data_IF_241749807027
#
_entry.id   IF_241749807027
#
_cell.length_a   1.000
_cell.length_b   1.000
_cell.length_c   1.000
_cell.angle_alpha   90.00
_cell.angle_beta   90.00
_cell.angle_gamma   90.00
#
_symmetry.space_group_name_H-M   'P 1'
#
loop_
_entity.id
_entity.type
_entity.pdbx_description
1 polymer ?
2 non-polymer ?
3 non-polymer ?
4 water ?
#
# COMPACT_ATOMS: atom_id res chain seq x y z
N UNK A 13 -27.71 -12.80 20.93
CA UNK A 13 -26.83 -11.62 21.18
C UNK A 13 -25.72 -11.56 20.11
N UNK A 14 -25.23 -10.36 19.80
CA UNK A 14 -24.03 -10.16 18.97
C UNK A 14 -23.13 -9.15 19.69
N UNK A 15 -21.81 -9.25 19.52
CA UNK A 15 -20.89 -8.17 19.93
C UNK A 15 -20.96 -7.09 18.84
N UNK A 16 -21.32 -5.87 19.26
CA UNK A 16 -21.36 -4.65 18.40
C UNK A 16 -20.11 -3.83 18.74
N UNK A 17 -19.11 -3.96 17.87
CA UNK A 17 -17.78 -3.31 18.00
C UNK A 17 -17.01 -3.49 16.69
N UNK A 18 -16.04 -2.59 16.41
CA UNK A 18 -15.25 -2.65 15.18
C UNK A 18 -14.53 -4.00 15.08
N UNK A 19 -14.45 -4.54 13.87
CA UNK A 19 -13.86 -5.86 13.58
C UNK A 19 -12.39 -5.78 13.28
N UNK A 20 -11.86 -4.61 12.87
CA UNK A 20 -10.48 -4.45 12.34
C UNK A 20 -9.83 -3.13 12.83
N UNK A 21 -10.14 -2.71 14.05
CA UNK A 21 -9.72 -1.42 14.63
C UNK A 21 -8.41 -1.56 15.39
N UNK A 22 -8.06 -2.73 15.93
CA UNK A 22 -6.81 -2.92 16.72
C UNK A 22 -5.76 -3.56 15.80
N UNK A 23 -4.55 -3.03 15.80
CA UNK A 23 -3.37 -3.65 15.17
C UNK A 23 -2.57 -4.38 16.26
N UNK A 24 -2.33 -5.67 16.05
CA UNK A 24 -1.51 -6.51 16.93
C UNK A 24 -0.27 -6.99 16.18
N UNK A 25 0.80 -7.30 16.90
CA UNK A 25 1.96 -8.01 16.33
C UNK A 25 1.44 -9.33 15.73
N UNK A 26 1.73 -9.55 14.45
CA UNK A 26 1.32 -10.77 13.69
C UNK A 26 1.97 -12.01 14.30
N UNK A 27 3.16 -11.87 14.89
CA UNK A 27 3.96 -13.00 15.40
C UNK A 27 3.43 -13.45 16.76
N UNK A 28 3.15 -12.54 17.71
CA UNK A 28 2.82 -12.94 19.11
C UNK A 28 1.47 -12.41 19.60
N UNK A 29 0.84 -11.45 18.93
CA UNK A 29 -0.48 -10.91 19.31
C UNK A 29 -0.41 -9.69 20.22
N UNK A 30 0.78 -9.19 20.55
CA UNK A 30 0.90 -7.97 21.40
C UNK A 30 0.07 -6.84 20.77
N UNK A 31 -0.73 -6.13 21.54
CA UNK A 31 -1.46 -4.90 21.11
C UNK A 31 -0.44 -3.83 20.71
N UNK A 32 -0.52 -3.26 19.50
CA UNK A 32 0.46 -2.26 19.01
C UNK A 32 -0.20 -0.90 18.73
N UNK A 33 -1.26 -0.85 17.97
CA UNK A 33 -1.89 0.46 17.68
C UNK A 33 -3.35 0.27 17.32
N UNK A 34 -3.96 1.32 16.79
CA UNK A 34 -5.38 1.34 16.43
C UNK A 34 -5.57 2.16 15.16
N UNK A 35 -6.62 1.85 14.41
CA UNK A 35 -6.93 2.51 13.13
C UNK A 35 -7.20 4.00 13.41
N UNK A 36 -7.72 4.32 14.59
CA UNK A 36 -8.04 5.71 14.98
C UNK A 36 -6.78 6.55 15.03
N UNK A 37 -5.60 5.95 15.15
CA UNK A 37 -4.32 6.69 15.28
C UNK A 37 -3.60 6.81 13.94
N UNK A 38 -4.14 6.29 12.84
CA UNK A 38 -3.48 6.46 11.52
C UNK A 38 -3.27 7.95 11.25
N UNK A 39 -2.10 8.28 10.72
CA UNK A 39 -1.58 9.67 10.62
C UNK A 39 -1.15 9.91 9.20
N UNK A 40 -1.82 10.81 8.44
CA UNK A 40 -1.43 11.08 7.05
C UNK A 40 -0.24 12.03 6.92
N UNK A 41 0.96 11.56 7.26
CA UNK A 41 2.24 12.31 7.12
C UNK A 41 2.46 12.61 5.63
N UNK A 42 2.61 13.88 5.27
CA UNK A 42 2.76 14.31 3.86
C UNK A 42 1.55 13.94 3.03
N UNK A 43 0.38 13.76 3.66
CA UNK A 43 -0.90 13.51 2.97
C UNK A 43 -1.22 12.04 2.77
N UNK A 44 -0.45 11.10 3.33
CA UNK A 44 -0.78 9.66 3.22
C UNK A 44 -0.26 8.93 4.44
N UNK A 45 -1.06 8.04 5.03
CA UNK A 45 -0.58 7.21 6.15
C UNK A 45 0.42 6.20 5.59
N UNK A 46 0.34 5.86 4.30
CA UNK A 46 1.23 4.84 3.70
C UNK A 46 2.41 5.51 3.00
N UNK A 47 3.63 5.04 3.29
CA UNK A 47 4.87 5.48 2.62
C UNK A 47 5.64 4.25 2.15
N UNK A 48 6.05 4.26 0.89
CA UNK A 48 6.92 3.19 0.34
C UNK A 48 8.32 3.78 0.24
N UNK A 49 9.25 3.26 1.00
CA UNK A 49 10.53 3.96 1.29
C UNK A 49 11.70 2.99 1.08
N UNK A 50 12.90 3.50 0.83
CA UNK A 50 14.08 2.64 0.67
C UNK A 50 15.19 3.07 1.62
N UNK A 51 15.90 2.09 2.15
CA UNK A 51 17.04 2.33 3.06
C UNK A 51 18.31 2.43 2.24
N UNK A 52 19.47 2.68 2.90
CA UNK A 52 20.72 2.86 2.17
C UNK A 52 21.18 1.63 1.35
N UNK A 53 20.76 0.44 1.74
CA UNK A 53 21.10 -0.83 1.03
C UNK A 53 20.02 -1.17 0.00
N UNK A 54 19.06 -0.28 -0.26
CA UNK A 54 18.08 -0.41 -1.34
C UNK A 54 16.86 -1.22 -0.91
N UNK A 55 16.76 -1.63 0.35
CA UNK A 55 15.60 -2.42 0.80
C UNK A 55 14.39 -1.51 0.82
N UNK A 56 13.28 -1.96 0.19
CA UNK A 56 12.03 -1.18 0.12
C UNK A 56 11.11 -1.70 1.23
N UNK A 57 10.55 -0.77 2.01
CA UNK A 57 9.59 -1.07 3.09
C UNK A 57 8.28 -0.35 2.81
N UNK A 58 7.20 -0.95 3.27
CA UNK A 58 5.87 -0.32 3.21
C UNK A 58 5.49 0.03 4.65
N UNK A 59 5.52 1.32 4.93
CA UNK A 59 5.35 1.89 6.28
C UNK A 59 3.96 2.53 6.38
N UNK A 60 3.26 2.27 7.49
CA UNK A 60 2.01 2.97 7.88
C UNK A 60 2.34 3.84 9.08
N UNK A 61 1.95 5.11 9.03
CA UNK A 61 2.23 6.08 10.12
C UNK A 61 1.06 6.11 11.10
N UNK A 62 1.40 6.03 12.39
CA UNK A 62 0.44 6.12 13.52
C UNK A 62 0.90 7.19 14.49
N UNK A 63 -0.02 7.99 15.01
CA UNK A 63 0.31 9.06 15.99
C UNK A 63 0.77 8.45 17.31
N UNK A 64 0.22 7.30 17.67
CA UNK A 64 0.44 6.61 18.96
C UNK A 64 0.60 5.13 18.69
N UNK A 65 1.33 4.48 19.58
CA UNK A 65 1.50 3.02 19.58
C UNK A 65 1.82 2.62 21.01
N UNK A 66 1.69 1.35 21.28
CA UNK A 66 2.04 0.74 22.57
C UNK A 66 2.71 -0.60 22.32
N UNK A 67 3.28 -1.18 23.37
CA UNK A 67 3.76 -2.55 23.30
C UNK A 67 5.07 -2.68 22.56
N UNK A 68 5.70 -1.58 22.16
CA UNK A 68 6.99 -1.62 21.44
C UNK A 68 8.14 -1.47 22.43
N UNK A 69 9.36 -1.78 21.98
CA UNK A 69 10.62 -1.53 22.71
C UNK A 69 11.56 -0.78 21.75
N UNK A 70 11.91 0.47 22.09
CA UNK A 70 12.75 1.32 21.23
C UNK A 70 14.20 1.07 21.61
N UNK A 71 15.05 0.77 20.65
CA UNK A 71 16.46 0.33 20.86
C UNK A 71 17.42 1.45 20.44
N UNK A 72 18.40 1.78 21.27
CA UNK A 72 19.45 2.74 20.91
C UNK A 72 19.01 4.19 21.01
N UNK A 73 19.93 5.07 20.64
CA UNK A 73 19.73 6.52 20.60
C UNK A 73 19.12 6.89 19.25
N UNK A 74 18.37 8.00 19.16
CA UNK A 74 17.83 8.43 17.87
C UNK A 74 18.96 8.75 16.89
N UNK A 75 18.64 8.67 15.60
CA UNK A 75 19.54 9.05 14.49
C UNK A 75 18.75 9.80 13.43
N UNK A 76 19.32 10.81 12.80
CA UNK A 76 18.75 11.49 11.63
C UNK A 76 19.19 10.85 10.33
N UNK A 77 20.09 9.88 10.39
CA UNK A 77 20.74 9.30 9.18
C UNK A 77 19.67 8.70 8.25
N UNK A 78 19.61 9.18 7.01
CA UNK A 78 18.69 8.65 5.97
C UNK A 78 17.24 8.70 6.48
N UNK A 79 16.89 9.60 7.41
CA UNK A 79 15.51 9.68 7.91
C UNK A 79 14.52 9.94 6.76
N UNK A 80 13.46 9.14 6.71
CA UNK A 80 12.39 9.21 5.68
C UNK A 80 11.44 10.38 5.93
N UNK A 81 11.47 11.00 7.11
CA UNK A 81 10.51 12.06 7.49
C UNK A 81 11.27 13.31 7.92
N UNK A 82 11.03 14.41 7.21
CA UNK A 82 11.78 15.69 7.36
C UNK A 82 11.65 16.21 8.79
N UNK A 83 12.76 16.43 9.47
CA UNK A 83 12.79 17.04 10.82
C UNK A 83 12.73 16.01 11.92
N UNK A 84 12.59 14.71 11.61
CA UNK A 84 12.51 13.66 12.63
C UNK A 84 13.77 12.79 12.66
N UNK A 85 14.16 12.40 13.86
CA UNK A 85 15.16 11.34 14.12
C UNK A 85 14.41 10.04 14.38
N UNK A 86 15.03 8.90 14.10
CA UNK A 86 14.37 7.59 14.22
C UNK A 86 15.11 6.73 15.24
N UNK A 87 14.34 5.84 15.88
CA UNK A 87 14.85 4.72 16.72
C UNK A 87 14.16 3.46 16.25
N UNK A 88 14.88 2.35 16.23
CA UNK A 88 14.30 1.02 15.88
C UNK A 88 13.23 0.68 16.92
N UNK A 89 12.08 0.23 16.44
CA UNK A 89 10.97 -0.22 17.29
C UNK A 89 10.82 -1.73 17.11
N UNK A 90 11.08 -2.48 18.18
CA UNK A 90 10.77 -3.93 18.24
C UNK A 90 9.42 -4.13 18.93
N UNK A 91 8.74 -5.23 18.61
CA UNK A 91 7.67 -5.75 19.50
C UNK A 91 8.30 -5.97 20.88
N UNK A 92 7.77 -5.34 21.91
CA UNK A 92 8.28 -5.45 23.27
C UNK A 92 8.05 -6.83 23.83
N UNK A 93 7.14 -7.61 23.22
CA UNK A 93 6.83 -8.97 23.70
C UNK A 93 7.76 -9.99 23.02
N UNK A 94 7.75 -10.07 21.68
CA UNK A 94 8.48 -11.15 20.95
C UNK A 94 9.80 -10.67 20.34
N UNK A 95 10.04 -9.37 20.23
CA UNK A 95 11.31 -8.84 19.70
C UNK A 95 11.34 -8.72 18.18
N UNK A 96 10.22 -8.99 17.51
CA UNK A 96 10.06 -8.83 16.04
C UNK A 96 10.32 -7.36 15.71
N UNK A 97 11.01 -7.09 14.61
CA UNK A 97 11.17 -5.70 14.12
C UNK A 97 9.82 -5.22 13.54
N UNK A 98 9.19 -4.22 14.16
CA UNK A 98 7.88 -3.71 13.72
C UNK A 98 8.00 -2.35 13.06
N UNK A 99 9.12 -1.66 13.17
CA UNK A 99 9.32 -0.40 12.42
C UNK A 99 10.21 0.56 13.18
N UNK A 100 9.80 1.83 13.27
CA UNK A 100 10.64 2.91 13.84
C UNK A 100 9.75 3.92 14.58
N UNK A 101 10.31 4.52 15.62
CA UNK A 101 9.73 5.69 16.30
C UNK A 101 10.43 6.95 15.78
N UNK A 102 9.65 7.97 15.47
CA UNK A 102 10.17 9.27 14.97
C UNK A 102 9.91 10.33 16.04
N UNK A 103 10.92 11.17 16.29
CA UNK A 103 10.81 12.23 17.33
C UNK A 103 11.58 13.45 16.86
N UNK A 104 11.26 14.61 17.44
CA UNK A 104 12.05 15.83 17.22
C UNK A 104 11.47 16.76 16.18
N UNK A 105 10.37 16.40 15.53
CA UNK A 105 9.69 17.26 14.55
C UNK A 105 8.53 17.97 15.19
N UNK A 106 7.54 18.35 14.39
CA UNK A 106 6.36 19.13 14.84
C UNK A 106 5.12 18.64 14.07
N UNK A 107 3.96 18.71 14.72
CA UNK A 107 2.63 18.48 14.11
C UNK A 107 2.63 17.13 13.40
N UNK A 108 2.90 16.01 14.09
CA UNK A 108 3.11 15.97 15.55
C UNK A 108 4.59 15.94 15.96
N UNK A 109 4.86 16.03 17.26
CA UNK A 109 6.22 15.96 17.84
C UNK A 109 6.82 14.57 17.61
N UNK A 110 5.99 13.53 17.74
CA UNK A 110 6.42 12.10 17.71
C UNK A 110 5.37 11.30 16.96
N UNK A 111 5.79 10.20 16.36
CA UNK A 111 4.87 9.25 15.69
C UNK A 111 5.65 7.99 15.38
N UNK A 112 4.94 6.98 14.90
CA UNK A 112 5.50 5.65 14.61
C UNK A 112 5.30 5.37 13.14
N UNK A 113 6.38 4.91 12.50
CA UNK A 113 6.29 4.34 11.17
C UNK A 113 6.41 2.84 11.25
N UNK A 114 5.30 2.14 11.09
CA UNK A 114 5.28 0.69 11.37
C UNK A 114 5.22 -0.09 10.08
N UNK A 115 5.86 -1.25 10.07
CA UNK A 115 5.80 -2.20 8.94
C UNK A 115 4.43 -2.89 8.96
N UNK A 116 3.56 -2.41 8.09
CA UNK A 116 2.14 -2.77 8.04
C UNK A 116 2.01 -4.29 7.95
N UNK A 117 2.87 -4.92 7.15
CA UNK A 117 2.74 -6.37 6.81
C UNK A 117 3.18 -7.23 8.00
N UNK A 118 3.66 -6.64 9.10
CA UNK A 118 4.04 -7.38 10.32
C UNK A 118 2.97 -7.21 11.41
N UNK A 119 1.85 -6.57 11.07
CA UNK A 119 0.69 -6.39 11.98
C UNK A 119 -0.49 -7.22 11.48
N UNK A 120 -1.36 -7.64 12.41
CA UNK A 120 -2.66 -8.27 12.11
C UNK A 120 -3.75 -7.32 12.61
N UNK A 121 -4.84 -7.17 11.84
CA UNK A 121 -5.93 -6.25 12.24
C UNK A 121 -7.07 -7.08 12.84
N UNK A 122 -7.71 -6.56 13.87
CA UNK A 122 -8.84 -7.30 14.43
C UNK A 122 -9.63 -6.48 15.42
N UNK A 123 -10.60 -7.15 16.07
CA UNK A 123 -11.61 -6.48 16.90
C UNK A 123 -11.09 -5.82 18.19
N UNK B 21 -3.35 -16.29 -13.84
CA UNK B 21 -3.27 -17.28 -12.73
C UNK B 21 -4.66 -17.56 -12.15
N UNK B 22 -5.04 -18.85 -12.18
CA UNK B 22 -6.29 -19.37 -11.58
C UNK B 22 -6.01 -19.88 -10.17
N UNK B 23 -6.88 -19.54 -9.25
CA UNK B 23 -6.89 -20.08 -7.86
C UNK B 23 -7.93 -21.19 -7.80
N UNK B 24 -7.49 -22.34 -7.33
CA UNK B 24 -8.34 -23.54 -7.17
C UNK B 24 -8.44 -23.88 -5.68
N UNK B 25 -9.52 -24.56 -5.31
CA UNK B 25 -9.62 -25.23 -3.99
C UNK B 25 -8.40 -26.14 -3.84
N UNK B 26 -7.63 -25.96 -2.78
CA UNK B 26 -6.39 -26.74 -2.54
C UNK B 26 -6.75 -28.21 -2.33
N UNK B 27 -7.94 -28.50 -1.78
CA UNK B 27 -8.34 -29.89 -1.43
C UNK B 27 -8.80 -30.65 -2.68
N UNK B 28 -9.66 -30.07 -3.55
CA UNK B 28 -10.28 -30.86 -4.64
C UNK B 28 -9.99 -30.31 -6.04
N UNK B 29 -9.47 -29.08 -6.15
CA UNK B 29 -9.08 -28.50 -7.44
C UNK B 29 -10.18 -27.71 -8.11
N UNK B 30 -11.36 -27.56 -7.48
CA UNK B 30 -12.49 -26.76 -8.05
C UNK B 30 -11.96 -25.37 -8.38
N UNK B 31 -12.25 -24.85 -9.57
CA UNK B 31 -11.87 -23.46 -9.95
C UNK B 31 -12.63 -22.48 -9.02
N UNK B 32 -11.91 -21.54 -8.39
CA UNK B 32 -12.55 -20.60 -7.43
C UNK B 32 -12.42 -19.16 -7.93
N UNK B 33 -11.23 -18.70 -8.24
CA UNK B 33 -11.09 -17.28 -8.65
C UNK B 33 -9.82 -17.10 -9.48
N UNK B 34 -9.47 -15.87 -9.77
CA UNK B 34 -8.31 -15.59 -10.66
C UNK B 34 -7.68 -14.30 -10.21
N UNK B 35 -6.40 -14.15 -10.57
CA UNK B 35 -5.61 -12.97 -10.14
C UNK B 35 -6.23 -11.71 -10.74
N UNK B 36 -6.92 -11.84 -11.89
CA UNK B 36 -7.54 -10.66 -12.56
C UNK B 36 -8.63 -10.06 -11.66
N UNK B 37 -9.17 -10.82 -10.70
CA UNK B 37 -10.29 -10.37 -9.83
C UNK B 37 -9.79 -9.91 -8.47
N UNK B 38 -8.48 -9.87 -8.24
CA UNK B 38 -7.96 -9.37 -6.95
C UNK B 38 -8.47 -7.94 -6.75
N UNK B 39 -8.81 -7.62 -5.50
CA UNK B 39 -9.51 -6.38 -5.12
C UNK B 39 -8.72 -5.74 -3.98
N UNK B 40 -8.13 -4.55 -4.20
CA UNK B 40 -7.38 -3.88 -3.14
C UNK B 40 -8.25 -3.14 -2.13
N UNK B 41 -8.97 -3.87 -1.27
CA UNK B 41 -9.76 -3.30 -0.15
C UNK B 41 -8.82 -2.57 0.80
N UNK B 42 -9.06 -1.29 1.07
CA UNK B 42 -8.18 -0.45 1.90
C UNK B 42 -6.77 -0.36 1.34
N UNK B 43 -6.63 -0.56 0.03
CA UNK B 43 -5.34 -0.41 -0.69
C UNK B 43 -4.51 -1.67 -0.76
N UNK B 44 -5.01 -2.84 -0.34
CA UNK B 44 -4.25 -4.11 -0.46
C UNK B 44 -5.23 -5.26 -0.65
N UNK B 45 -4.91 -6.21 -1.53
CA UNK B 45 -5.76 -7.41 -1.70
C UNK B 45 -5.51 -8.33 -0.50
N UNK B 46 -4.34 -8.23 0.16
CA UNK B 46 -4.01 -9.11 1.31
C UNK B 46 -4.31 -8.41 2.63
N UNK B 47 -5.08 -9.06 3.50
CA UNK B 47 -5.37 -8.61 4.88
C UNK B 47 -5.00 -9.72 5.84
N UNK B 48 -4.15 -9.43 6.80
CA UNK B 48 -3.84 -10.35 7.92
C UNK B 48 -4.70 -9.92 9.09
N UNK B 49 -5.59 -10.81 9.54
CA UNK B 49 -6.71 -10.45 10.44
C UNK B 49 -6.77 -11.50 11.56
N UNK B 50 -7.36 -11.14 12.69
CA UNK B 50 -7.59 -12.10 13.79
C UNK B 50 -9.09 -12.13 14.07
N UNK B 51 -9.56 -13.33 14.38
CA UNK B 51 -10.98 -13.55 14.72
C UNK B 51 -11.16 -13.31 16.22
N UNK B 52 -12.40 -13.39 16.74
CA UNK B 52 -12.64 -13.08 18.14
C UNK B 52 -11.92 -14.03 19.13
N UNK B 53 -11.55 -15.23 18.69
CA UNK B 53 -10.80 -16.21 19.51
C UNK B 53 -9.28 -16.02 19.35
N UNK B 54 -8.84 -15.04 18.57
CA UNK B 54 -7.42 -14.70 18.39
C UNK B 54 -6.71 -15.55 17.35
N UNK B 55 -7.45 -16.33 16.56
CA UNK B 55 -6.85 -17.10 15.44
C UNK B 55 -6.55 -16.12 14.29
N UNK B 56 -5.39 -16.25 13.67
CA UNK B 56 -4.92 -15.32 12.60
C UNK B 56 -5.20 -15.95 11.25
N UNK B 57 -5.77 -15.17 10.32
CA UNK B 57 -6.02 -15.58 8.91
C UNK B 57 -5.33 -14.60 7.98
N UNK B 58 -4.78 -15.12 6.90
CA UNK B 58 -4.25 -14.31 5.79
C UNK B 58 -5.27 -14.38 4.66
N UNK B 59 -5.99 -13.30 4.48
CA UNK B 59 -7.18 -13.23 3.58
C UNK B 59 -6.78 -12.46 2.33
N UNK B 60 -7.09 -12.99 1.16
CA UNK B 60 -6.98 -12.30 -0.15
C UNK B 60 -8.40 -11.93 -0.61
N UNK B 61 -8.58 -10.70 -1.06
CA UNK B 61 -9.90 -10.16 -1.49
C UNK B 61 -10.01 -10.29 -3.01
N UNK B 62 -11.14 -10.83 -3.45
CA UNK B 62 -11.49 -11.01 -4.89
C UNK B 62 -12.88 -10.41 -5.13
N UNK B 63 -13.05 -9.69 -6.23
CA UNK B 63 -14.34 -9.08 -6.60
C UNK B 63 -15.37 -10.16 -6.95
N UNK B 64 -14.91 -11.23 -7.58
CA UNK B 64 -15.76 -12.32 -8.12
C UNK B 64 -15.12 -13.63 -7.72
N UNK B 65 -15.92 -14.66 -7.59
CA UNK B 65 -15.44 -16.04 -7.48
C UNK B 65 -16.55 -16.94 -7.99
N UNK B 66 -16.21 -18.20 -8.13
CA UNK B 66 -17.15 -19.25 -8.56
C UNK B 66 -16.85 -20.50 -7.77
N UNK B 67 -17.76 -21.47 -7.84
CA UNK B 67 -17.49 -22.79 -7.28
C UNK B 67 -17.67 -22.83 -5.79
N UNK B 68 -18.08 -21.74 -5.14
CA UNK B 68 -18.27 -21.74 -3.67
C UNK B 68 -19.73 -22.02 -3.33
N UNK B 69 -20.01 -22.32 -2.06
CA UNK B 69 -21.37 -22.41 -1.49
C UNK B 69 -21.38 -21.54 -0.24
N UNK B 70 -22.23 -20.51 -0.22
CA UNK B 70 -22.36 -19.59 0.93
C UNK B 70 -23.41 -20.19 1.87
N UNK B 71 -23.07 -20.37 3.14
CA UNK B 71 -23.94 -21.09 4.09
C UNK B 71 -24.39 -20.13 5.18
N UNK B 72 -25.64 -20.24 5.62
CA UNK B 72 -26.18 -19.47 6.75
C UNK B 72 -26.55 -18.06 6.37
N UNK B 73 -27.01 -17.28 7.36
CA UNK B 73 -27.48 -15.90 7.15
C UNK B 73 -26.29 -14.98 7.33
N UNK B 74 -26.28 -13.80 6.68
CA UNK B 74 -25.18 -12.86 6.85
C UNK B 74 -25.12 -12.39 8.31
N UNK B 75 -23.91 -12.00 8.73
CA UNK B 75 -23.66 -11.46 10.07
C UNK B 75 -22.74 -10.25 9.95
N UNK B 76 -23.01 -9.22 10.75
CA UNK B 76 -22.12 -8.05 10.88
C UNK B 76 -21.09 -8.26 11.99
N UNK B 77 -21.22 -9.33 12.76
CA UNK B 77 -20.43 -9.51 14.00
C UNK B 77 -18.93 -9.58 13.69
N UNK B 78 -18.15 -8.66 14.25
CA UNK B 78 -16.67 -8.62 14.13
C UNK B 78 -16.28 -8.65 12.65
N UNK B 79 -17.10 -8.03 11.79
CA UNK B 79 -16.73 -7.95 10.35
C UNK B 79 -15.37 -7.26 10.18
N UNK B 80 -14.47 -7.87 9.43
CA UNK B 80 -13.12 -7.31 9.13
C UNK B 80 -13.18 -6.17 8.13
N UNK B 81 -14.30 -5.98 7.43
CA UNK B 81 -14.44 -4.94 6.38
C UNK B 81 -15.66 -4.07 6.72
N UNK B 82 -15.39 -2.85 7.13
CA UNK B 82 -16.40 -1.89 7.65
C UNK B 82 -17.55 -1.74 6.63
N UNK B 83 -18.78 -1.90 7.09
CA UNK B 83 -20.01 -1.72 6.30
C UNK B 83 -20.47 -2.97 5.58
N UNK B 84 -19.71 -4.07 5.64
CA UNK B 84 -20.10 -5.34 4.99
C UNK B 84 -20.49 -6.37 6.05
N UNK B 85 -21.51 -7.17 5.74
CA UNK B 85 -21.85 -8.41 6.47
C UNK B 85 -21.13 -9.58 5.82
N UNK B 86 -20.87 -10.64 6.57
CA UNK B 86 -20.18 -11.83 6.04
C UNK B 86 -21.06 -13.07 6.11
N UNK B 87 -20.82 -13.98 5.17
CA UNK B 87 -21.35 -15.36 5.17
C UNK B 87 -20.18 -16.30 4.91
N UNK B 88 -20.19 -17.44 5.59
CA UNK B 88 -19.15 -18.49 5.40
C UNK B 88 -19.21 -18.99 3.95
N UNK B 89 -18.05 -19.12 3.34
CA UNK B 89 -17.91 -19.60 1.94
C UNK B 89 -17.18 -20.93 1.97
N UNK B 90 -17.87 -22.00 1.59
CA UNK B 90 -17.26 -23.35 1.44
C UNK B 90 -16.97 -23.60 -0.04
N UNK B 91 -16.02 -24.45 -0.34
CA UNK B 91 -15.95 -25.07 -1.67
C UNK B 91 -17.28 -25.79 -1.91
N UNK B 92 -17.98 -25.48 -3.01
CA UNK B 92 -19.28 -26.09 -3.36
C UNK B 92 -19.13 -27.56 -3.70
N UNK B 93 -17.92 -27.98 -4.05
CA UNK B 93 -17.66 -29.36 -4.53
C UNK B 93 -17.26 -30.25 -3.35
N UNK B 94 -16.25 -29.86 -2.55
CA UNK B 94 -15.70 -30.74 -1.48
C UNK B 94 -16.05 -30.24 -0.07
N UNK B 95 -16.53 -29.02 0.12
CA UNK B 95 -16.97 -28.53 1.45
C UNK B 95 -15.84 -27.89 2.26
N UNK B 96 -14.62 -27.83 1.74
CA UNK B 96 -13.49 -27.12 2.42
C UNK B 96 -13.89 -25.69 2.75
N UNK B 97 -13.60 -25.22 3.97
CA UNK B 97 -13.85 -23.81 4.33
C UNK B 97 -12.81 -22.92 3.64
N UNK B 98 -13.20 -22.13 2.63
CA UNK B 98 -12.25 -21.34 1.83
C UNK B 98 -12.25 -19.87 2.26
N UNK B 99 -13.24 -19.39 3.00
CA UNK B 99 -13.26 -17.99 3.41
C UNK B 99 -14.67 -17.48 3.66
N UNK B 100 -14.93 -16.26 3.20
CA UNK B 100 -16.20 -15.55 3.48
C UNK B 100 -16.61 -14.71 2.28
N UNK B 101 -17.91 -14.51 2.11
CA UNK B 101 -18.49 -13.55 1.16
C UNK B 101 -18.97 -12.34 1.95
N UNK B 102 -18.67 -11.15 1.46
CA UNK B 102 -19.01 -9.85 2.07
C UNK B 102 -20.06 -9.17 1.18
N UNK B 103 -21.08 -8.59 1.80
CA UNK B 103 -22.20 -7.94 1.06
C UNK B 103 -22.66 -6.71 1.83
N UNK B 104 -23.27 -5.76 1.12
CA UNK B 104 -23.95 -4.62 1.76
C UNK B 104 -23.13 -3.33 1.70
N UNK B 105 -22.02 -3.30 1.00
CA UNK B 105 -21.21 -2.06 0.84
C UNK B 105 -21.40 -1.43 -0.52
N UNK B 106 -20.42 -0.64 -0.97
CA UNK B 106 -20.37 -0.05 -2.33
C UNK B 106 -18.93 -0.12 -2.88
N UNK B 107 -18.81 -0.29 -4.20
CA UNK B 107 -17.51 -0.23 -4.95
C UNK B 107 -16.48 -1.13 -4.29
N UNK B 108 -16.71 -2.46 -4.19
CA UNK B 108 -17.90 -3.11 -4.75
C UNK B 108 -19.03 -3.36 -3.74
N UNK B 109 -20.19 -3.77 -4.22
CA UNK B 109 -21.33 -4.13 -3.34
C UNK B 109 -20.99 -5.41 -2.59
N UNK B 110 -20.37 -6.37 -3.28
CA UNK B 110 -20.06 -7.71 -2.74
C UNK B 110 -18.65 -8.12 -3.16
N UNK B 111 -17.99 -8.91 -2.35
CA UNK B 111 -16.65 -9.46 -2.69
C UNK B 111 -16.39 -10.65 -1.78
N UNK B 112 -15.33 -11.37 -2.07
CA UNK B 112 -14.91 -12.56 -1.32
C UNK B 112 -13.58 -12.27 -0.61
N UNK B 113 -13.52 -12.66 0.65
CA UNK B 113 -12.24 -12.73 1.37
C UNK B 113 -11.87 -14.19 1.53
N UNK B 114 -10.87 -14.66 0.79
CA UNK B 114 -10.53 -16.11 0.76
C UNK B 114 -9.25 -16.35 1.54
N UNK B 115 -9.20 -17.48 2.23
CA UNK B 115 -8.02 -17.91 3.04
C UNK B 115 -6.94 -18.40 2.08
N UNK B 116 -5.90 -17.59 1.88
CA UNK B 116 -4.89 -17.80 0.82
C UNK B 116 -4.31 -19.23 0.91
N UNK B 117 -4.03 -19.73 2.11
CA UNK B 117 -3.38 -21.04 2.34
C UNK B 117 -4.29 -22.22 1.90
N UNK B 118 -5.57 -21.96 1.65
CA UNK B 118 -6.56 -22.99 1.27
C UNK B 118 -6.83 -22.95 -0.24
N UNK B 119 -6.10 -22.09 -0.96
CA UNK B 119 -6.14 -22.03 -2.44
C UNK B 119 -4.80 -22.54 -2.99
N UNK B 120 -4.81 -23.08 -4.21
CA UNK B 120 -3.60 -23.49 -4.96
C UNK B 120 -3.62 -22.71 -6.28
N UNK B 121 -2.47 -22.28 -6.76
CA UNK B 121 -2.38 -21.54 -8.04
C UNK B 121 -2.03 -22.50 -9.19
N UNK C 19 22.79 7.12 -3.29
CA UNK C 19 21.53 6.46 -2.89
C UNK C 19 20.42 7.49 -2.72
N UNK C 20 20.65 8.48 -1.86
CA UNK C 20 19.67 9.52 -1.45
C UNK C 20 19.14 10.31 -2.66
N UNK C 21 19.91 10.46 -3.74
CA UNK C 21 19.63 11.40 -4.87
C UNK C 21 18.97 10.68 -6.04
N UNK C 22 18.67 9.39 -5.94
CA UNK C 22 18.10 8.57 -7.04
C UNK C 22 16.58 8.52 -6.91
N UNK C 23 15.87 8.74 -8.01
CA UNK C 23 14.42 8.55 -8.12
C UNK C 23 14.14 7.16 -8.72
N UNK C 24 13.38 6.36 -7.97
CA UNK C 24 13.18 4.92 -8.28
C UNK C 24 11.69 4.60 -8.45
N UNK C 25 11.39 3.62 -9.30
CA UNK C 25 10.03 3.06 -9.43
C UNK C 25 9.55 2.59 -8.06
N UNK C 26 8.37 3.02 -7.62
CA UNK C 26 7.78 2.64 -6.31
C UNK C 26 7.49 1.13 -6.27
N UNK C 27 7.18 0.52 -7.42
CA UNK C 27 6.74 -0.91 -7.47
C UNK C 27 7.96 -1.83 -7.48
N UNK C 28 9.01 -1.55 -8.27
CA UNK C 28 10.11 -2.53 -8.46
C UNK C 28 11.48 -1.97 -8.05
N UNK C 29 11.60 -0.66 -7.81
CA UNK C 29 12.85 -0.03 -7.36
C UNK C 29 13.78 0.39 -8.49
N UNK C 30 13.41 0.17 -9.76
CA UNK C 30 14.33 0.51 -10.87
C UNK C 30 14.74 1.98 -10.76
N UNK C 31 16.04 2.25 -10.92
CA UNK C 31 16.61 3.60 -11.14
C UNK C 31 15.96 4.24 -12.37
N UNK C 32 15.41 5.45 -12.20
CA UNK C 32 14.74 6.18 -13.32
C UNK C 32 15.49 7.49 -13.57
N UNK C 33 15.73 8.28 -12.53
CA UNK C 33 16.45 9.55 -12.72
C UNK C 33 17.15 9.94 -11.44
N UNK C 34 17.68 11.16 -11.41
CA UNK C 34 18.47 11.65 -10.25
C UNK C 34 18.25 13.14 -10.08
N UNK C 35 18.50 13.62 -8.86
CA UNK C 35 18.32 15.04 -8.48
C UNK C 35 19.09 15.95 -9.45
N UNK C 36 20.27 15.53 -9.91
CA UNK C 36 21.09 16.41 -10.78
C UNK C 36 20.38 16.69 -12.10
N UNK C 37 19.41 15.85 -12.50
CA UNK C 37 18.75 15.98 -13.82
C UNK C 37 17.40 16.70 -13.70
N UNK C 38 17.01 17.15 -12.50
CA UNK C 38 15.78 17.95 -12.36
C UNK C 38 15.91 19.20 -13.27
N UNK C 39 14.83 19.59 -13.93
CA UNK C 39 14.80 20.82 -14.77
C UNK C 39 15.09 22.06 -13.92
N UNK C 40 15.91 23.00 -14.41
CA UNK C 40 16.16 24.24 -13.67
C UNK C 40 15.02 25.26 -13.76
N UNK C 41 14.24 25.26 -14.85
CA UNK C 41 13.13 26.23 -15.04
C UNK C 41 11.87 25.67 -14.37
N UNK C 42 10.86 26.54 -14.20
CA UNK C 42 9.51 26.18 -13.72
C UNK C 42 9.35 26.39 -12.22
N UNK C 43 10.21 27.21 -11.60
CA UNK C 43 10.21 27.48 -10.15
C UNK C 43 10.66 26.26 -9.36
N UNK C 44 10.02 25.96 -8.23
CA UNK C 44 10.39 24.80 -7.39
C UNK C 44 10.06 23.52 -8.18
N UNK C 45 10.61 22.40 -7.73
CA UNK C 45 10.68 21.15 -8.52
C UNK C 45 9.27 20.58 -8.74
N UNK C 46 8.37 20.72 -7.77
CA UNK C 46 7.07 19.99 -7.79
C UNK C 46 6.00 20.82 -8.52
N UNK C 47 5.29 20.24 -9.47
CA UNK C 47 4.23 20.98 -10.21
C UNK C 47 2.91 20.30 -9.85
N UNK C 48 2.00 21.05 -9.23
CA UNK C 48 0.71 20.46 -8.77
C UNK C 48 -0.30 20.67 -9.90
N UNK C 49 -0.77 19.58 -10.50
CA UNK C 49 -1.59 19.63 -11.74
C UNK C 49 -2.79 18.72 -11.58
N UNK C 50 -3.81 18.91 -12.39
CA UNK C 50 -5.06 18.11 -12.31
C UNK C 50 -5.34 17.55 -13.70
N UNK C 51 -5.72 16.28 -13.76
CA UNK C 51 -6.09 15.67 -15.06
C UNK C 51 -7.53 16.04 -15.40
N UNK C 52 -8.07 15.61 -16.56
CA UNK C 52 -9.41 16.02 -16.96
C UNK C 52 -10.52 15.60 -15.97
N UNK C 53 -10.29 14.57 -15.15
CA UNK C 53 -11.25 14.09 -14.12
C UNK C 53 -11.07 14.86 -12.80
N UNK C 54 -10.11 15.80 -12.73
CA UNK C 54 -9.85 16.59 -11.51
C UNK C 54 -8.98 15.83 -10.51
N UNK C 55 -8.36 14.73 -10.91
CA UNK C 55 -7.42 13.99 -10.03
C UNK C 55 -6.12 14.80 -9.96
N UNK C 56 -5.53 14.93 -8.78
CA UNK C 56 -4.31 15.75 -8.53
C UNK C 56 -3.04 14.90 -8.69
N UNK C 57 -2.06 15.42 -9.41
CA UNK C 57 -0.73 14.80 -9.59
C UNK C 57 0.32 15.81 -9.16
N UNK C 58 1.38 15.32 -8.53
CA UNK C 58 2.55 16.13 -8.16
C UNK C 58 3.66 15.73 -9.12
N UNK C 59 3.91 16.54 -10.15
CA UNK C 59 4.79 16.14 -11.28
C UNK C 59 6.15 16.80 -11.10
N UNK C 60 7.18 15.98 -11.14
CA UNK C 60 8.60 16.39 -11.04
C UNK C 60 9.20 16.25 -12.43
N UNK C 61 9.85 17.31 -12.92
CA UNK C 61 10.30 17.42 -14.33
C UNK C 61 11.81 17.25 -14.42
N UNK C 62 12.27 16.40 -15.32
CA UNK C 62 13.69 15.99 -15.48
C UNK C 62 14.13 16.21 -16.92
N UNK C 63 15.37 16.67 -17.11
CA UNK C 63 15.96 16.79 -18.47
C UNK C 63 16.26 15.39 -19.01
N UNK C 64 16.60 14.45 -18.13
CA UNK C 64 17.06 13.09 -18.52
C UNK C 64 16.39 12.07 -17.65
N UNK C 65 16.16 10.89 -18.19
CA UNK C 65 15.69 9.73 -17.42
C UNK C 65 16.15 8.47 -18.15
N UNK C 66 16.07 7.35 -17.47
CA UNK C 66 16.45 6.06 -18.07
C UNK C 66 15.52 4.99 -17.51
N UNK C 67 15.49 3.85 -18.22
CA UNK C 67 14.76 2.67 -17.73
C UNK C 67 13.27 2.80 -17.92
N UNK C 68 12.80 3.82 -18.66
CA UNK C 68 11.36 3.93 -18.97
C UNK C 68 11.07 3.26 -20.31
N UNK C 69 9.80 3.04 -20.59
CA UNK C 69 9.32 2.61 -21.92
C UNK C 69 8.20 3.56 -22.35
N UNK C 70 8.42 4.32 -23.43
CA UNK C 70 7.45 5.33 -23.91
C UNK C 70 6.52 4.63 -24.89
N UNK C 71 5.20 4.68 -24.67
CA UNK C 71 4.23 3.86 -25.46
C UNK C 71 3.32 4.80 -26.26
N UNK C 72 2.88 4.38 -27.44
CA UNK C 72 1.83 5.08 -28.21
C UNK C 72 2.36 6.32 -28.93
N UNK C 73 1.45 7.10 -29.51
CA UNK C 73 1.78 8.31 -30.29
C UNK C 73 1.68 9.50 -29.36
N UNK C 74 2.38 10.61 -29.63
CA UNK C 74 2.24 11.80 -28.79
C UNK C 74 0.82 12.36 -28.87
N UNK C 75 0.40 13.04 -27.82
CA UNK C 75 -0.92 13.71 -27.73
C UNK C 75 -0.74 15.09 -27.11
N UNK C 76 -1.48 16.08 -27.61
CA UNK C 76 -1.58 17.41 -26.99
C UNK C 76 -2.74 17.50 -26.00
N UNK C 77 -3.54 16.43 -25.88
CA UNK C 77 -4.82 16.46 -25.12
C UNK C 77 -4.55 16.82 -23.65
N UNK C 78 -5.14 17.93 -23.19
CA UNK C 78 -5.04 18.40 -21.78
C UNK C 78 -3.57 18.48 -21.34
N UNK C 79 -2.63 18.75 -22.26
CA UNK C 79 -1.20 18.87 -21.90
C UNK C 79 -1.02 19.96 -20.83
N UNK C 80 -0.33 19.62 -19.74
CA UNK C 80 -0.06 20.54 -18.60
C UNK C 80 1.01 21.56 -18.95
N UNK C 81 1.79 21.34 -20.01
CA UNK C 81 2.93 22.20 -20.35
C UNK C 81 2.73 22.73 -21.78
N UNK C 82 2.58 24.06 -21.87
CA UNK C 82 2.20 24.76 -23.12
C UNK C 82 3.22 24.43 -24.21
N UNK C 83 2.76 23.96 -25.38
CA UNK C 83 3.61 23.70 -26.57
C UNK C 83 4.22 22.31 -26.58
N UNK C 84 3.95 21.48 -25.58
CA UNK C 84 4.47 20.08 -25.54
C UNK C 84 3.35 19.08 -25.73
N UNK C 85 3.66 18.03 -26.51
CA UNK C 85 2.83 16.80 -26.60
C UNK C 85 3.41 15.79 -25.63
N UNK C 86 2.58 14.90 -25.11
CA UNK C 86 3.03 13.89 -24.14
C UNK C 86 2.87 12.47 -24.72
N UNK C 87 3.71 11.57 -24.24
CA UNK C 87 3.63 10.11 -24.45
C UNK C 87 3.71 9.46 -23.08
N UNK C 88 2.89 8.44 -22.83
CA UNK C 88 2.92 7.69 -21.55
C UNK C 88 4.29 7.05 -21.36
N UNK C 89 4.83 7.19 -20.15
CA UNK C 89 6.11 6.60 -19.74
C UNK C 89 5.84 5.53 -18.70
N UNK C 90 6.08 4.28 -19.06
CA UNK C 90 6.02 3.16 -18.09
C UNK C 90 7.43 2.88 -17.56
N UNK C 91 7.49 2.31 -16.36
CA UNK C 91 8.71 1.60 -15.95
C UNK C 91 8.99 0.51 -16.99
N UNK C 92 10.18 0.53 -17.60
CA UNK C 92 10.55 -0.45 -18.64
C UNK C 92 10.74 -1.83 -18.02
N UNK C 93 10.89 -1.89 -16.70
CA UNK C 93 11.15 -3.15 -15.97
C UNK C 93 9.83 -3.81 -15.58
N UNK C 94 8.95 -3.14 -14.82
CA UNK C 94 7.73 -3.74 -14.25
C UNK C 94 6.44 -3.27 -14.93
N UNK C 95 6.47 -2.20 -15.74
CA UNK C 95 5.29 -1.73 -16.49
C UNK C 95 4.42 -0.74 -15.72
N UNK C 96 4.81 -0.37 -14.50
CA UNK C 96 4.07 0.65 -13.71
C UNK C 96 4.04 1.98 -14.50
N UNK C 97 2.89 2.66 -14.50
CA UNK C 97 2.81 4.00 -15.14
C UNK C 97 3.51 5.03 -14.24
N UNK C 98 4.66 5.58 -14.64
CA UNK C 98 5.46 6.48 -13.78
C UNK C 98 5.28 7.95 -14.19
N UNK C 99 4.81 8.22 -15.42
CA UNK C 99 4.56 9.59 -15.87
C UNK C 99 4.50 9.70 -17.37
N UNK C 100 5.15 10.72 -17.93
CA UNK C 100 5.05 11.10 -19.36
C UNK C 100 6.38 11.62 -19.87
N UNK C 101 6.65 11.43 -21.15
CA UNK C 101 7.72 12.15 -21.89
C UNK C 101 7.05 13.27 -22.68
N UNK C 102 7.63 14.46 -22.63
CA UNK C 102 7.10 15.67 -23.30
C UNK C 102 8.07 16.05 -24.41
N UNK C 103 7.53 16.42 -25.57
CA UNK C 103 8.33 16.73 -26.78
C UNK C 103 7.63 17.85 -27.53
N UNK C 104 8.38 18.53 -28.40
CA UNK C 104 7.83 19.46 -29.40
C UNK C 104 7.88 20.92 -28.96
N UNK C 105 8.39 21.22 -27.77
CA UNK C 105 8.47 22.59 -27.24
C UNK C 105 9.82 23.23 -27.47
N UNK C 106 10.16 24.22 -26.66
CA UNK C 106 11.48 24.90 -26.65
C UNK C 106 11.88 25.19 -25.20
N UNK C 107 13.18 25.16 -24.91
CA UNK C 107 13.77 25.55 -23.60
C UNK C 107 13.03 24.86 -22.45
N UNK C 108 13.09 23.51 -22.38
CA UNK C 108 13.79 22.66 -23.36
C UNK C 108 12.89 22.07 -24.46
N UNK C 109 13.47 21.40 -25.45
CA UNK C 109 12.70 20.72 -26.54
C UNK C 109 11.93 19.53 -25.96
N UNK C 110 12.54 18.79 -25.03
CA UNK C 110 11.99 17.54 -24.47
C UNK C 110 12.29 17.50 -22.98
N UNK C 111 11.46 16.79 -22.23
CA UNK C 111 11.70 16.52 -20.80
C UNK C 111 10.77 15.39 -20.36
N UNK C 112 11.01 14.90 -19.15
CA UNK C 112 10.17 13.84 -18.52
C UNK C 112 9.42 14.42 -17.33
N UNK C 113 8.14 14.15 -17.24
CA UNK C 113 7.33 14.50 -16.06
C UNK C 113 6.98 13.24 -15.31
N UNK C 114 7.50 13.07 -14.11
CA UNK C 114 7.23 11.84 -13.29
C UNK C 114 6.28 12.16 -12.15
N UNK C 115 5.39 11.22 -11.89
CA UNK C 115 4.38 11.31 -10.80
C UNK C 115 5.06 10.95 -9.48
N UNK C 116 5.22 11.92 -8.57
CA UNK C 116 5.78 11.72 -7.20
C UNK C 116 5.24 10.42 -6.55
N UNK C 117 3.92 10.22 -6.58
CA UNK C 117 3.28 9.12 -5.81
C UNK C 117 3.53 7.76 -6.49
N UNK C 118 4.19 7.73 -7.64
CA UNK C 118 4.53 6.47 -8.36
C UNK C 118 6.02 6.15 -8.18
N UNK C 119 6.74 6.98 -7.41
CA UNK C 119 8.18 6.78 -7.11
C UNK C 119 8.33 6.37 -5.65
N UNK C 120 9.35 5.57 -5.35
CA UNK C 120 9.75 5.21 -3.98
C UNK C 120 10.22 6.48 -3.28
N UNK C 121 10.23 6.48 -1.96
CA UNK C 121 10.59 7.66 -1.15
C UNK C 121 11.96 7.42 -0.53
N UNK C 122 12.90 8.31 -0.80
CA UNK C 122 14.23 8.26 -0.17
C UNK C 122 14.25 9.11 1.09
N UNK C 123 15.45 9.46 1.59
CA UNK C 123 15.56 10.34 2.75
C UNK C 123 14.88 11.66 2.39
N UNK C 124 14.23 12.28 3.38
CA UNK C 124 13.44 13.52 3.20
C UNK C 124 14.40 14.63 2.76
#
# INVERSE_FOLDING_TARGET
>A
AMPLDAGGQNSTQMVLAPGASIFRCRQCGQTISRRDWLLPMGGDHEHVVFNPAGMIFRVWCFSLAQGLRLIGAPSGEFSWFKGYDWTIALCGQCGSHLGWHYEGGSQPQTFFGLIKDRLAEGPAD
>B
AMPLDAGGQNSTQMVLAPGASIFRCRQCGQTISRRDWLLPMGGDHEHVVFNPAGMIFRVWCFSLAQGLRLIGAPSGEFSWFKGYDWTIALCGQCGSHLGWHYEGGSQPQTFFGLIKDRLAEGPAD
>C
AMPLDAGGQNSTQMVLAPGASIFRCRQCGQTISRRDWLLPMGGDHEHVVFNPAGMIFRVWCFSLAQGLRLIGAPSGEFSWFKGYDWTIALCGQCGSHLGWHYEGGSQPQTFFGLIKDRLAEGPAD
#
